data_IF_278009353029
#
_entry.id   IF_278009353029
#
_cell.length_a   1.000
_cell.length_b   1.000
_cell.length_c   1.000
_cell.angle_alpha   90.00
_cell.angle_beta   90.00
_cell.angle_gamma   90.00
#
_symmetry.space_group_name_H-M   'P 1'
#
loop_
_entity.id
_entity.type
_entity.pdbx_description
1 polymer ?
#
# COMPACT_ATOMS: atom_id res chain seq x y z
N UNK A 1 38.28 -16.35 -16.13
CA UNK A 1 37.61 -15.02 -16.81
C UNK A 1 36.45 -14.97 -16.27
N UNK A 2 34.86 -14.42 -15.51
CA UNK A 2 34.01 -14.01 -14.95
C UNK A 2 33.43 -13.63 -16.01
N UNK A 3 32.24 -14.24 -16.54
CA UNK A 3 30.94 -14.00 -17.39
C UNK A 3 30.56 -12.80 -17.00
N UNK A 4 30.42 -11.98 -17.67
CA UNK A 4 29.74 -10.52 -17.42
C UNK A 4 28.03 -10.73 -17.63
N UNK A 5 27.50 -11.03 -16.81
CA UNK A 5 26.44 -10.62 -16.40
C UNK A 5 25.74 -9.87 -17.48
N UNK A 6 24.85 -10.02 -18.36
CA UNK A 6 23.73 -9.39 -19.55
C UNK A 6 23.39 -7.87 -18.61
N UNK A 7 24.25 -6.63 -18.64
CA UNK A 7 22.97 -5.46 -18.08
C UNK A 7 22.32 -5.36 -18.99
N UNK A 8 21.31 -5.05 -17.81
CA UNK A 8 19.58 -5.13 -18.91
C UNK A 8 19.77 -3.67 -18.99
N UNK A 9 18.90 -3.30 -20.22
CA UNK A 9 19.02 -1.93 -20.26
C UNK A 9 17.83 -0.84 -19.72
N UNK A 10 16.74 -1.91 -19.02
CA UNK A 10 15.72 -1.46 -18.79
C UNK A 10 15.07 -2.40 -17.26
N UNK A 11 13.92 -1.58 -16.69
CA UNK A 11 12.88 -2.17 -16.07
C UNK A 11 11.70 -1.77 -16.33
N UNK A 12 10.97 -2.55 -16.35
CA UNK A 12 9.34 -2.27 -16.70
C UNK A 12 8.79 -2.86 -15.34
N UNK A 13 7.85 -1.71 -15.06
CA UNK A 13 6.51 -1.76 -13.82
C UNK A 13 5.06 -1.71 -14.51
N UNK A 14 4.44 -3.32 -14.88
CA UNK A 14 3.55 -3.23 -15.48
C UNK A 14 2.55 -3.53 -14.73
N UNK A 15 1.30 -2.36 -14.01
CA UNK A 15 0.18 -2.81 -13.00
C UNK A 15 -1.49 -2.40 -14.13
N UNK A 16 -1.93 -3.91 -14.13
CA UNK A 16 -3.22 -3.97 -14.41
C UNK A 16 -4.22 -3.71 -13.99
N UNK A 17 -5.36 -2.75 -13.70
CA UNK A 17 -6.97 -3.45 -13.66
C UNK A 17 -7.92 -3.65 -14.35
N UNK A 18 -9.21 -4.70 -14.27
CA UNK A 18 -9.17 -5.62 -15.12
C UNK A 18 -11.11 -5.33 -14.62
N UNK A 19 -11.37 -5.48 -15.61
CA UNK A 19 -13.29 -5.82 -15.55
C UNK A 19 -13.65 -6.67 -16.36
N UNK A 20 -15.01 -6.88 -16.48
CA UNK A 20 -15.38 -8.38 -17.51
C UNK A 20 -14.93 -8.29 -18.78
N UNK A 21 -15.03 -6.87 -19.44
CA UNK A 21 -14.63 -7.26 -20.56
C UNK A 21 -13.28 -6.17 -21.10
N UNK A 22 -12.86 -5.21 -20.47
CA UNK A 22 -11.87 -4.31 -20.55
C UNK A 22 -10.71 -4.12 -19.19
N UNK A 23 -9.74 -3.64 -19.37
CA UNK A 23 -8.66 -3.46 -18.50
C UNK A 23 -8.04 -1.61 -18.73
N UNK A 24 -7.59 -1.27 -18.22
CA UNK A 24 -6.71 -0.24 -17.93
C UNK A 24 -5.25 -0.81 -17.39
N UNK A 25 -4.32 -0.51 -18.00
CA UNK A 25 -2.89 -0.79 -17.60
C UNK A 25 -1.96 0.52 -17.16
N UNK A 26 -1.55 0.59 -16.58
CA UNK A 26 -0.03 1.51 -15.97
C UNK A 26 1.43 1.05 -16.20
N UNK A 27 1.98 1.76 -16.99
CA UNK A 27 3.34 0.95 -16.94
C UNK A 27 4.29 2.22 -16.97
N UNK A 28 5.81 1.60 -15.94
CA UNK A 28 6.48 2.73 -15.27
C UNK A 28 7.67 1.94 -16.33
N UNK A 29 8.28 3.21 -17.16
CA UNK A 29 9.46 2.38 -17.93
C UNK A 29 10.93 3.05 -16.86
N UNK A 30 11.63 2.46 -16.45
CA UNK A 30 12.96 2.92 -15.73
C UNK A 30 14.23 2.75 -16.83
N UNK A 31 14.80 3.62 -17.35
CA UNK A 31 16.04 3.47 -18.06
C UNK A 31 17.69 2.79 -17.37
N UNK A 32 18.01 1.59 -17.59
CA UNK A 32 19.20 1.64 -16.47
C UNK A 32 20.56 1.72 -17.44
N UNK A 33 20.20 1.62 -18.63
CA UNK A 33 21.14 2.51 -19.61
C UNK A 33 21.63 3.51 -20.50
N UNK A 34 22.28 3.68 -21.08
CA UNK A 34 22.71 5.59 -20.89
C UNK A 34 21.28 6.31 -21.97
N UNK A 35 21.75 7.24 -21.36
CA UNK A 35 20.67 8.49 -21.43
C UNK A 35 20.32 8.37 -22.53
N UNK A 36 18.83 8.72 -22.78
CA UNK A 36 18.18 8.58 -24.03
C UNK A 36 17.77 9.97 -24.29
N UNK A 37 17.43 10.19 -25.64
CA UNK A 37 16.23 11.49 -25.87
C UNK A 37 15.52 11.19 -26.88
N UNK A 38 14.58 10.77 -26.15
CA UNK A 38 13.32 9.44 -26.61
C UNK A 38 13.33 8.04 -26.24
N UNK A 39 12.04 7.66 -26.08
CA UNK A 39 12.34 6.03 -25.77
C UNK A 39 10.92 4.98 -27.04
N UNK A 40 11.32 4.47 -27.11
CA UNK A 40 10.22 3.54 -27.53
C UNK A 40 10.14 2.39 -26.53
N UNK A 41 9.19 1.88 -26.17
CA UNK A 41 8.94 0.76 -25.24
C UNK A 41 8.00 -0.58 -26.31
N UNK A 42 8.44 -1.34 -26.74
CA UNK A 42 7.32 -2.93 -27.21
C UNK A 42 7.86 -3.60 -26.57
N UNK A 43 6.43 -4.40 -26.43
CA UNK A 43 6.35 -5.75 -25.84
C UNK A 43 5.46 -6.53 -26.89
N UNK A 44 4.78 -7.47 -26.64
CA UNK A 44 3.85 -8.61 -27.22
C UNK A 44 2.41 -9.06 -26.15
N UNK A 45 1.31 -9.08 -26.38
CA UNK A 45 0.34 -9.51 -26.24
C UNK A 45 0.03 -10.77 -26.62
N UNK A 46 0.14 -11.99 -25.78
CA UNK A 46 0.14 -13.51 -25.97
C UNK A 46 -1.63 -13.94 -26.11
N UNK A 47 -2.32 -12.88 -25.64
CA UNK A 47 -3.79 -12.87 -25.60
C UNK A 47 -4.49 -12.13 -26.76
N UNK A 48 -5.80 -12.08 -26.38
CA UNK A 48 -6.95 -11.33 -27.31
C UNK A 48 -6.96 -9.81 -26.79
N UNK A 49 -5.75 -9.34 -25.82
CA UNK A 49 -6.01 -7.77 -25.48
C UNK A 49 -6.08 -7.32 -26.55
N UNK A 50 -6.60 -5.99 -26.47
CA UNK A 50 -6.46 -4.53 -27.31
C UNK A 50 -6.70 -3.25 -27.05
N UNK A 51 -5.88 -2.69 -27.67
CA UNK A 51 -5.47 -1.27 -27.05
C UNK A 51 -6.52 -0.38 -27.32
N UNK A 52 -7.05 0.25 -27.16
CA UNK A 52 -8.44 1.68 -27.49
C UNK A 52 -7.98 2.67 -27.06
N UNK A 53 -7.05 3.11 -25.97
CA UNK A 53 -6.38 4.30 -25.72
C UNK A 53 -5.35 4.65 -25.15
N UNK A 54 -4.87 5.27 -25.15
CA UNK A 54 -3.65 5.73 -24.36
C UNK A 54 -3.38 7.10 -23.74
N UNK A 55 -2.58 7.53 -22.65
CA UNK A 55 -2.30 8.35 -22.44
C UNK A 55 -0.60 8.87 -22.01
N UNK A 56 -0.17 9.68 -22.07
CA UNK A 56 1.05 10.03 -21.84
C UNK A 56 2.08 9.53 -22.63
N UNK A 57 1.75 8.41 -23.66
CA UNK A 57 2.58 7.84 -24.93
C UNK A 57 2.05 7.64 -25.99
N UNK A 58 2.39 7.48 -27.30
CA UNK A 58 1.34 7.27 -28.71
C UNK A 58 1.47 5.53 -28.37
N UNK A 59 0.57 5.28 -28.86
CA UNK A 59 0.59 3.59 -28.83
C UNK A 59 -0.16 3.30 -29.97
N UNK A 60 0.50 2.44 -30.64
CA UNK A 60 0.09 1.31 -32.09
C UNK A 60 0.14 -0.06 -31.71
N UNK A 61 -1.12 -0.84 -32.00
CA UNK A 61 -0.68 -1.74 -31.86
C UNK A 61 -0.93 -2.66 -33.06
N UNK A 62 -0.05 -3.84 -33.70
CA UNK A 62 -0.32 -4.87 -34.76
C UNK A 62 -0.74 -5.86 -34.36
N UNK A 63 -1.49 -6.91 -35.03
CA UNK A 63 -1.79 -7.84 -33.68
C UNK A 63 -1.53 -8.22 -32.30
N UNK A 64 -0.49 -8.97 -31.79
CA UNK A 64 0.07 -9.30 -30.86
C UNK A 64 0.63 -8.07 -30.08
N UNK A 65 1.32 -7.29 -31.38
CA UNK A 65 2.68 -6.40 -30.94
C UNK A 65 2.41 -5.15 -30.72
N UNK A 66 2.38 -4.87 -30.05
CA UNK A 66 2.25 -3.37 -28.97
C UNK A 66 3.78 -2.29 -28.74
N UNK A 67 3.63 -1.21 -29.55
CA UNK A 67 4.56 0.00 -29.63
C UNK A 67 3.85 1.04 -28.58
N UNK A 68 4.57 1.22 -27.72
CA UNK A 68 4.59 2.46 -26.69
C UNK A 68 5.91 3.67 -27.21
N UNK A 69 5.70 5.11 -27.65
CA UNK A 69 6.80 5.65 -27.56
C UNK A 69 6.59 7.10 -27.39
N UNK A 70 7.37 7.77 -26.53
CA UNK A 70 7.04 8.88 -25.89
C UNK A 70 6.69 9.91 -26.97
N UNK A 71 6.12 10.51 -26.05
CA UNK A 71 6.02 12.28 -26.09
C UNK A 71 6.50 13.16 -26.61
N UNK A 72 7.25 14.42 -26.68
CA UNK A 72 7.73 15.52 -27.41
C UNK A 72 8.06 16.07 -25.65
N UNK A 73 7.72 16.02 -24.69
CA UNK A 73 7.65 16.67 -23.58
C UNK A 73 8.29 15.13 -22.33
N UNK A 74 8.01 14.52 -22.56
CA UNK A 74 8.69 12.82 -21.60
C UNK A 74 9.60 12.26 -22.31
N UNK A 75 10.57 12.85 -23.50
CA UNK A 75 11.26 11.79 -23.81
C UNK A 75 12.59 11.56 -23.54
N UNK A 76 13.45 12.56 -22.75
CA UNK A 76 14.41 12.55 -22.17
C UNK A 76 14.23 11.54 -21.39
N UNK A 77 15.31 10.56 -21.07
CA UNK A 77 15.34 9.80 -20.10
C UNK A 77 16.71 9.20 -19.93
N UNK A 78 17.30 9.76 -18.53
CA UNK A 78 18.44 9.92 -18.17
C UNK A 78 18.62 8.37 -17.74
N UNK A 79 19.94 7.84 -17.50
CA UNK A 79 19.98 7.05 -16.81
C UNK A 79 20.04 7.04 -15.04
N UNK A 80 18.95 5.52 -15.12
CA UNK A 80 17.85 5.73 -13.49
C UNK A 80 17.02 6.40 -13.68
N UNK A 81 16.69 7.23 -14.69
CA UNK A 81 15.12 7.64 -14.84
C UNK A 81 14.37 7.06 -15.44
N UNK A 82 13.17 7.54 -14.60
CA UNK A 82 11.73 6.79 -15.65
C UNK A 82 10.71 7.29 -16.05
N UNK A 83 9.95 7.18 -17.25
CA UNK A 83 8.73 7.48 -17.84
C UNK A 83 7.64 6.61 -17.21
N UNK A 84 6.77 7.40 -17.29
CA UNK A 84 5.18 7.12 -16.76
C UNK A 84 4.22 7.30 -18.00
N UNK A 85 3.43 6.15 -17.95
CA UNK A 85 2.21 5.53 -19.42
C UNK A 85 1.22 4.93 -18.83
N UNK A 86 -0.17 5.40 -19.46
CA UNK A 86 -1.54 4.26 -19.59
C UNK A 86 -1.81 3.92 -21.18
N UNK A 87 -2.71 2.91 -20.51
CA UNK A 87 -3.62 2.77 -21.68
C UNK A 87 -5.07 2.00 -20.64
N UNK A 88 -5.42 1.95 -21.75
CA UNK A 88 -6.97 1.24 -22.05
C UNK A 88 -7.32 0.32 -23.10
N UNK A 89 -7.60 -0.76 -23.21
CA UNK A 89 -7.60 -2.01 -23.76
C UNK A 89 -9.32 -2.61 -23.24
N UNK A 90 -9.57 -3.54 -24.42
CA UNK A 90 -10.43 -4.80 -24.12
C UNK A 90 -9.86 -6.25 -24.21
N UNK A 91 -10.56 -6.99 -23.82
CA UNK A 91 -9.46 -8.78 -23.80
C UNK A 91 -11.19 -9.28 -23.67
N UNK A 92 -11.18 -10.38 -24.89
CA UNK A 92 -12.72 -11.45 -24.37
C UNK A 92 -12.45 -12.83 -23.62
N UNK A 93 -11.13 -13.92 -24.20
CA UNK A 93 -11.04 -14.91 -24.00
C UNK A 93 -9.23 -15.19 -22.82
N UNK A 94 -8.59 -14.45 -23.19
CA UNK A 94 -7.74 -14.22 -22.74
C UNK A 94 -6.68 -13.04 -22.08
N UNK A 95 -6.01 -12.80 -21.10
CA UNK A 95 -5.44 -11.50 -20.77
C UNK A 95 -4.38 -11.57 -20.08
N UNK A 96 -3.08 -12.59 -20.23
CA UNK A 96 -2.46 -12.64 -19.60
C UNK A 96 -1.11 -11.49 -19.74
N UNK A 97 -0.36 -11.25 -18.92
CA UNK A 97 0.24 -10.03 -18.63
C UNK A 97 1.76 -10.22 -19.90
N UNK A 98 1.95 -9.31 -20.50
CA UNK A 98 3.20 -9.13 -20.91
C UNK A 98 4.29 -8.99 -20.48
N UNK A 99 5.51 -9.76 -21.26
CA UNK A 99 6.65 -10.09 -20.39
C UNK A 99 7.99 -9.71 -20.95
N UNK A 100 7.77 -9.78 -22.46
CA UNK A 100 9.05 -9.36 -23.46
C UNK A 100 9.26 -8.11 -23.53
N UNK A 101 9.29 -7.10 -22.87
CA UNK A 101 9.34 -5.66 -22.84
C UNK A 101 10.63 -5.54 -23.21
N UNK A 102 10.76 -4.75 -24.20
CA UNK A 102 12.00 -3.66 -24.85
C UNK A 102 12.10 -2.70 -25.28
N UNK A 103 13.12 -1.58 -24.72
CA UNK A 103 13.58 -0.18 -24.80
C UNK A 103 14.52 -0.18 -25.98
N UNK A 104 13.99 0.99 -26.62
CA UNK A 104 15.03 1.06 -28.16
C UNK A 104 15.54 -0.17 -28.71
N UNK A 105 14.62 -1.00 -28.72
CA UNK A 105 15.55 -2.32 -28.78
C UNK A 105 15.87 -3.35 -28.18
N UNK A 106 16.92 -2.99 -26.63
CA UNK A 106 16.80 -3.60 -25.76
C UNK A 106 16.39 -4.12 -24.43
N UNK A 107 16.28 -5.15 -24.56
CA UNK A 107 15.33 -6.56 -23.60
C UNK A 107 15.43 -5.78 -22.97
N UNK A 108 14.20 -4.81 -22.09
CA UNK A 108 14.51 -4.87 -20.36
C UNK A 108 14.38 -6.44 -19.60
N UNK A 109 15.60 -6.43 -18.51
CA UNK A 109 15.50 -7.76 -17.79
C UNK A 109 14.21 -7.38 -16.79
N UNK A 110 13.74 -9.09 -16.99
CA UNK A 110 13.01 -9.63 -15.83
C UNK A 110 13.80 -9.63 -14.71
N UNK A 111 13.33 -8.56 -13.54
CA UNK A 111 13.25 -8.65 -12.13
C UNK A 111 11.84 -9.34 -11.90
N UNK A 112 11.59 -10.26 -12.61
CA UNK A 112 10.45 -11.37 -11.71
C UNK A 112 9.49 -11.05 -12.38
N UNK A 113 8.86 -11.39 -13.34
CA UNK A 113 7.57 -11.43 -14.12
C UNK A 113 7.55 -13.13 -14.44
N UNK A 114 8.18 -14.23 -14.25
CA UNK A 114 8.03 -15.64 -14.94
C UNK A 114 6.12 -15.72 -14.23
N UNK A 115 5.89 -16.48 -15.39
CA UNK A 115 4.21 -17.17 -14.53
C UNK A 115 5.16 -18.50 -13.52
N UNK A 116 4.42 -18.55 -12.57
CA UNK A 116 5.00 -19.57 -11.62
C UNK A 116 4.97 -20.67 -12.44
N UNK A 117 5.96 -21.53 -12.71
CA UNK A 117 6.36 -22.46 -12.28
C UNK A 117 6.96 -22.73 -11.63
N UNK A 118 6.93 -23.21 -10.19
CA UNK A 118 6.90 -23.03 -8.66
C UNK A 118 8.83 -23.69 -8.65
N UNK A 119 9.67 -22.97 -8.86
CA UNK A 119 10.69 -23.23 -7.85
C UNK A 119 10.57 -23.85 -6.32
N UNK A 120 11.54 -24.30 -5.74
CA UNK A 120 10.78 -24.22 -4.16
C UNK A 120 10.96 -22.36 -3.71
N UNK A 121 10.63 -21.64 -3.16
CA UNK A 121 10.54 -20.44 -2.98
C UNK A 121 11.40 -20.44 -1.63
N UNK A 122 12.74 -20.33 -1.77
CA UNK A 122 13.20 -19.44 -1.04
C UNK A 122 12.91 -17.97 -0.54
N UNK A 123 11.97 -18.27 0.00
CA UNK A 123 11.61 -17.46 1.63
C UNK A 123 13.08 -16.70 1.89
N UNK A 124 13.29 -15.16 1.76
CA UNK A 124 14.70 -14.35 2.26
C UNK A 124 14.12 -15.26 3.63
N UNK A 125 15.35 -15.61 4.24
CA UNK A 125 15.51 -15.98 5.43
C UNK A 125 14.68 -15.37 6.28
N UNK A 126 14.01 -15.74 7.49
CA UNK A 126 12.97 -14.78 8.19
C UNK A 126 14.12 -14.20 8.86
N UNK A 127 14.41 -12.71 8.75
CA UNK A 127 15.88 -12.11 9.35
C UNK A 127 15.95 -11.02 8.54
N UNK A 128 16.15 -10.95 7.28
CA UNK A 128 16.51 -9.48 7.11
C UNK A 128 16.06 -7.88 6.75
N UNK A 129 14.73 -8.79 6.19
CA UNK A 129 13.52 -7.11 6.69
C UNK A 129 13.30 -6.93 8.35
N UNK A 130 13.65 -7.84 8.82
CA UNK A 130 13.16 -7.72 10.60
C UNK A 130 14.30 -6.96 11.07
N UNK A 131 15.82 -6.57 10.73
CA UNK A 131 16.57 -6.33 11.42
C UNK A 131 16.40 -4.46 12.19
N UNK A 132 16.63 -4.69 13.52
CA UNK A 132 15.81 -3.38 14.05
C UNK A 132 14.61 -2.75 14.33
N UNK A 133 13.69 -4.03 14.29
CA UNK A 133 12.07 -4.07 14.15
C UNK A 133 11.44 -4.88 15.13
N UNK A 134 10.70 -4.13 16.48
CA UNK A 134 10.10 -4.68 17.61
C UNK A 134 8.93 -5.25 16.94
N UNK A 135 8.61 -4.97 15.81
CA UNK A 135 7.30 -6.12 15.12
C UNK A 135 7.73 -6.28 14.31
N UNK A 136 7.84 -7.83 13.26
CA UNK A 136 7.91 -8.66 12.26
C UNK A 136 7.06 -9.35 12.08
N UNK A 137 6.43 -9.20 11.60
CA UNK A 137 4.94 -10.99 11.32
C UNK A 137 4.58 -10.72 9.63
N UNK A 138 4.97 -11.88 9.32
CA UNK A 138 4.18 -12.30 7.94
C UNK A 138 2.98 -13.65 8.50
N UNK A 139 2.49 -13.50 9.61
CA UNK A 139 1.63 -14.15 9.94
C UNK A 139 2.06 -15.95 9.66
N UNK A 140 3.40 -16.26 9.03
CA UNK A 140 3.68 -17.76 8.53
C UNK A 140 3.78 -18.87 10.08
N UNK A 141 3.93 -18.09 10.85
CA UNK A 141 4.17 -18.84 12.10
C UNK A 141 2.90 -19.53 13.49
N UNK A 142 1.62 -18.53 12.70
CA UNK A 142 0.40 -18.98 12.88
C UNK A 142 -0.12 -20.33 12.74
N UNK A 143 -0.36 -20.99 13.75
CA UNK A 143 -0.86 -22.56 13.57
C UNK A 143 -1.94 -23.18 13.91
N UNK A 144 -2.56 -22.23 13.53
CA UNK A 144 -4.46 -22.41 14.10
C UNK A 144 -4.87 -20.74 13.50
N UNK A 145 -6.81 -21.35 12.96
CA UNK A 145 -7.24 -19.90 12.75
C UNK A 145 -7.36 -18.59 13.96
N UNK A 146 -6.84 -18.93 15.37
CA UNK A 146 -7.22 -17.90 15.99
C UNK A 146 -5.90 -17.06 15.82
N UNK A 147 -5.88 -15.62 15.98
CA UNK A 147 -4.49 -15.28 16.17
C UNK A 147 -3.79 -15.31 17.45
N UNK A 148 -2.55 -16.02 17.69
CA UNK A 148 -1.52 -16.52 18.94
C UNK A 148 -0.23 -15.69 18.77
N UNK A 149 0.40 -16.28 19.80
CA UNK A 149 1.87 -15.81 20.12
C UNK A 149 2.05 -14.68 20.54
N UNK A 150 2.27 -13.60 19.34
CA UNK A 150 2.34 -12.44 19.07
C UNK A 150 1.83 -11.25 18.94
N UNK A 151 0.47 -11.74 18.75
CA UNK A 151 -1.01 -11.22 18.19
C UNK A 151 -2.31 -11.72 19.44
N UNK A 152 -2.92 -11.06 19.48
CA UNK A 152 -4.10 -11.12 20.27
C UNK A 152 -5.11 -10.61 20.15
N UNK A 153 -6.44 -11.15 19.76
CA UNK A 153 -7.63 -10.47 19.56
C UNK A 153 -8.16 -9.63 20.64
N UNK A 154 -8.39 -8.46 20.59
CA UNK A 154 -9.09 -7.33 21.32
C UNK A 154 -10.50 -6.61 20.67
N UNK A 155 -10.99 -6.12 21.81
CA UNK A 155 -12.16 -5.24 21.15
C UNK A 155 -12.07 -4.04 22.58
N UNK A 156 -11.41 -3.48 22.09
CA UNK A 156 -11.42 -2.11 23.15
C UNK A 156 -12.70 -1.71 22.99
N UNK A 157 -13.43 -1.21 24.44
CA UNK A 157 -14.59 -0.36 24.85
C UNK A 157 -15.89 -0.89 24.05
N UNK A 158 -16.36 -1.86 23.15
CA UNK A 158 -17.28 -2.33 22.69
C UNK A 158 -17.13 -3.43 21.81
N UNK A 159 -17.14 -4.71 21.52
CA UNK A 159 -17.49 -5.93 21.59
C UNK A 159 -18.73 -6.32 20.93
N UNK A 160 -18.62 -5.94 19.36
CA UNK A 160 -20.06 -6.60 18.75
C UNK A 160 -19.85 -7.70 17.39
N UNK A 161 -20.47 -8.09 16.41
CA UNK A 161 -20.38 -9.18 15.48
C UNK A 161 -18.63 -8.94 14.57
N UNK A 162 -18.25 -8.37 15.01
CA UNK A 162 -16.81 -8.13 14.30
C UNK A 162 -15.99 -9.21 14.56
N UNK A 163 -15.39 -9.93 13.71
CA UNK A 163 -14.01 -11.05 14.07
C UNK A 163 -13.12 -11.01 13.37
N UNK A 164 -12.00 -11.53 13.93
CA UNK A 164 -10.49 -11.75 13.11
C UNK A 164 -10.23 -12.96 13.85
N UNK A 165 -9.47 -14.10 12.38
CA UNK A 165 -8.88 -15.25 12.13
C UNK A 165 -7.63 -14.85 11.45
N UNK A 166 -6.66 -15.49 11.84
CA UNK A 166 -5.44 -16.43 10.47
C UNK A 166 -6.59 -16.83 8.91
N UNK A 167 -6.45 -16.49 8.26
CA UNK A 167 -6.93 -16.66 6.65
C UNK A 167 -6.00 -17.32 5.96
N UNK A 168 -6.39 -18.52 5.35
CA UNK A 168 -4.87 -19.40 4.49
C UNK A 168 -5.64 -19.26 2.82
N UNK A 169 -6.47 -18.49 2.39
CA UNK A 169 -6.50 -18.45 1.35
C UNK A 169 -6.50 -17.17 0.32
N UNK A 170 -6.36 -16.21 1.67
CA UNK A 170 -5.81 -15.05 0.92
C UNK A 170 -4.46 -14.64 1.94
N UNK A 171 -3.34 -14.01 1.00
CA UNK A 171 -2.23 -13.69 1.66
C UNK A 171 -1.28 -12.62 0.38
N UNK A 172 -0.76 -11.94 1.11
CA UNK A 172 0.12 -11.45 0.42
C UNK A 172 1.45 -11.69 -0.10
N UNK A 173 2.59 -12.18 0.88
CA UNK A 173 3.17 -13.20 0.90
C UNK A 173 2.96 -14.46 1.65
N UNK A 174 4.01 -15.71 1.24
CA UNK A 174 3.35 -16.88 1.55
C UNK A 174 2.02 -17.50 1.59
N UNK A 175 1.65 -18.18 2.61
CA UNK A 175 -0.02 -18.82 2.96
C UNK A 175 -0.74 -18.13 3.92
N UNK A 176 -0.40 -17.52 4.59
CA UNK A 176 -1.51 -17.00 5.54
C UNK A 176 -1.06 -15.57 5.88
N UNK A 177 -1.94 -14.89 6.46
CA UNK A 177 -3.07 -13.47 6.60
C UNK A 177 -3.47 -13.20 7.80
N UNK A 178 -3.32 -12.08 8.33
CA UNK A 178 -4.77 -11.73 9.05
C UNK A 178 -6.17 -11.01 8.94
N UNK A 179 -6.93 -12.12 8.82
CA UNK A 179 -8.16 -11.64 8.21
C UNK A 179 -9.31 -10.79 9.20
N UNK A 180 -10.25 -9.95 9.23
CA UNK A 180 -10.61 -9.69 9.62
C UNK A 180 -12.01 -8.74 8.73
N UNK A 181 -12.93 -9.26 9.71
CA UNK A 181 -14.50 -9.04 8.89
C UNK A 181 -15.00 -8.26 9.79
N UNK A 182 -15.07 -7.23 9.76
CA UNK A 182 -15.21 -5.58 10.07
C UNK A 182 -16.73 -5.93 9.73
N UNK A 183 -18.02 -5.30 10.92
CA UNK A 183 -19.26 -4.78 10.68
C UNK A 183 -19.51 -3.64 11.21
N UNK A 184 -20.59 -3.00 10.16
CA UNK A 184 -20.85 -1.67 10.55
C UNK A 184 -22.05 -1.92 12.06
N UNK A 185 -22.09 -0.61 12.18
CA UNK A 185 -22.84 -0.21 13.35
C UNK A 185 -21.60 -0.06 14.59
N UNK A 186 -22.20 0.85 15.40
CA UNK A 186 -21.54 1.90 16.74
C UNK A 186 -20.76 0.71 17.68
N UNK A 187 -20.90 -0.36 18.16
CA UNK A 187 -20.39 -1.36 19.26
C UNK A 187 -20.13 -2.80 17.81
N UNK A 188 -19.14 -2.50 16.90
CA UNK A 188 -18.71 -3.61 16.22
C UNK A 188 -16.92 -3.61 16.47
N UNK A 189 -16.61 -3.74 17.66
CA UNK A 189 -14.52 -3.45 17.62
C UNK A 189 -13.87 -4.60 17.63
N UNK A 190 -13.38 -4.54 16.51
CA UNK A 190 -12.91 -6.60 16.02
C UNK A 190 -11.23 -5.86 15.88
N UNK A 191 -9.45 -6.36 16.68
CA UNK A 191 -8.85 -6.16 16.51
C UNK A 191 -7.85 -7.07 17.01
N UNK A 192 -6.95 -7.00 16.59
CA UNK A 192 -5.81 -7.94 16.77
C UNK A 192 -4.70 -7.06 17.08
N UNK A 193 -4.13 -7.20 18.37
CA UNK A 193 -2.97 -6.28 19.07
C UNK A 193 -1.52 -7.23 18.99
N UNK A 194 -0.65 -6.35 18.82
CA UNK A 194 0.66 -7.05 19.03
C UNK A 194 0.70 -6.58 20.15
N UNK A 195 1.62 -7.97 20.59
CA UNK A 195 2.01 -8.23 22.22
C UNK A 195 3.28 -6.71 22.74
N UNK A 196 4.11 -6.73 21.58
CA UNK A 196 5.43 -5.96 21.72
C UNK A 196 4.70 -4.39 21.90
N UNK A 197 5.78 -3.98 22.55
CA UNK A 197 5.31 -2.51 23.63
C UNK A 197 6.46 -1.84 22.34
N UNK A 198 5.64 -0.33 22.19
CA UNK A 198 6.19 0.40 21.35
C UNK A 198 6.66 1.44 22.09
N UNK A 199 6.70 1.72 23.40
CA UNK A 199 7.18 2.90 24.00
C UNK A 199 8.14 3.35 24.12
N UNK A 200 9.53 2.40 23.50
CA UNK A 200 10.57 2.58 23.33
C UNK A 200 10.95 2.79 22.41
N UNK A 201 10.34 2.18 21.37
CA UNK A 201 10.79 3.06 19.54
C UNK A 201 10.50 4.19 19.66
N UNK A 202 11.44 4.57 18.80
CA UNK A 202 12.16 6.45 18.59
C UNK A 202 13.55 6.67 18.52
N UNK A 203 13.53 7.98 18.01
CA UNK A 203 12.42 8.94 17.83
C UNK A 203 11.39 8.93 17.09
N UNK A 204 11.26 8.67 15.97
CA UNK A 204 10.05 7.99 15.26
C UNK A 204 9.85 6.44 15.19
N UNK A 205 8.82 6.17 15.09
CA UNK A 205 7.94 5.26 14.96
C UNK A 205 7.31 5.06 13.38
N UNK A 206 8.72 4.34 13.04
CA UNK A 206 8.08 3.71 11.60
C UNK A 206 7.67 2.07 11.47
N UNK A 207 5.86 2.24 10.83
CA UNK A 207 4.98 1.19 10.67
C UNK A 207 4.77 1.24 8.66
N UNK A 208 5.17 -0.21 8.51
CA UNK A 208 4.87 -0.89 7.52
C UNK A 208 3.74 -2.16 7.70
N UNK A 209 2.48 -2.16 6.61
CA UNK A 209 1.56 -3.29 6.48
C UNK A 209 1.42 -3.46 4.84
N UNK A 210 1.22 -4.37 4.36
CA UNK A 210 0.43 -4.94 3.14
C UNK A 210 -0.83 -4.92 3.83
N UNK A 211 -2.11 -4.11 3.04
CA UNK A 211 -3.15 -4.41 3.36
C UNK A 211 -4.18 -4.32 2.24
N UNK A 212 -5.19 -5.49 2.48
CA UNK A 212 -5.69 -5.47 1.60
C UNK A 212 -7.50 -5.22 1.85
N UNK A 213 -8.65 -4.72 1.17
CA UNK A 213 -9.93 -4.76 1.60
C UNK A 213 -10.99 -4.70 0.63
N UNK A 214 -12.15 -4.86 0.89
CA UNK A 214 -13.05 -5.40 0.11
C UNK A 214 -14.28 -4.37 -0.42
N UNK A 215 -14.44 -3.44 0.52
CA UNK A 215 -15.54 -2.75 0.21
C UNK A 215 -14.57 -1.31 0.42
N UNK A 216 -15.45 0.07 -0.68
CA UNK A 216 -14.81 0.85 -0.34
C UNK A 216 -14.83 2.07 1.11
N UNK A 217 -14.06 2.75 1.12
CA UNK A 217 -14.00 3.12 2.40
C UNK A 217 -15.73 4.44 2.42
N UNK A 218 -16.04 3.70 3.58
CA UNK A 218 -17.54 4.56 3.77
C UNK A 218 -17.45 5.99 3.69
N UNK A 219 -18.70 6.98 3.57
CA UNK A 219 -18.61 8.08 3.65
C UNK A 219 -18.69 9.03 5.56
N UNK A 220 -18.99 7.60 6.60
CA UNK A 220 -18.78 7.62 7.74
C UNK A 220 -17.29 7.37 8.27
N UNK A 221 -17.30 7.28 9.84
CA UNK A 221 -15.68 7.55 9.98
C UNK A 221 -15.30 6.18 10.50
N UNK A 222 -14.35 5.39 9.76
CA UNK A 222 -13.91 3.84 9.93
C UNK A 222 -12.35 4.01 10.72
N UNK A 223 -12.60 2.68 11.38
CA UNK A 223 -10.80 2.83 11.61
C UNK A 223 -10.11 1.46 11.42
N UNK A 224 -9.13 0.93 10.76
CA UNK A 224 -8.80 0.31 10.80
C UNK A 224 -6.98 -0.71 11.36
N UNK A 225 -6.49 0.77 11.66
CA UNK A 225 -5.54 0.63 12.23
C UNK A 225 -5.56 1.69 13.75
N UNK A 226 -5.20 1.29 14.92
CA UNK A 226 -5.61 1.99 16.35
C UNK A 226 -3.85 1.76 16.96
N UNK A 227 -3.79 2.92 17.42
CA UNK A 227 -2.17 2.81 18.16
C UNK A 227 -2.91 3.73 19.62
N UNK A 228 -3.21 3.09 20.76
CA UNK A 228 -2.85 3.76 21.74
C UNK A 228 -1.91 4.69 22.60
N UNK A 229 -2.53 6.01 22.58
CA UNK A 229 -1.34 6.87 22.93
C UNK A 229 -1.30 7.62 24.39
N UNK A 230 -0.26 7.27 25.10
CA UNK A 230 0.32 7.57 26.21
C UNK A 230 0.06 9.00 26.55
N UNK A 231 0.33 9.70 25.61
CA UNK A 231 0.30 11.55 25.41
C UNK A 231 -1.10 11.86 25.59
N UNK A 232 -2.61 11.06 24.61
CA UNK A 232 -3.31 11.33 25.08
C UNK A 232 -4.63 10.69 26.09
N UNK A 233 -4.09 9.73 27.17
CA UNK A 233 -3.79 9.19 28.25
C UNK A 233 -4.84 7.47 27.95
N UNK A 234 -3.89 7.15 27.01
CA UNK A 234 -4.15 6.00 26.27
C UNK A 234 -5.62 5.92 25.31
N UNK A 235 -5.70 6.85 25.03
CA UNK A 235 -6.64 7.06 23.59
C UNK A 235 -5.92 7.17 22.58
N UNK A 236 -6.25 6.63 21.20
CA UNK A 236 -5.56 6.05 20.07
C UNK A 236 -5.41 7.41 19.18
N UNK A 237 -4.33 7.02 18.26
CA UNK A 237 -4.19 7.23 17.02
C UNK A 237 -5.14 6.49 16.29
N UNK A 238 -5.34 7.36 15.10
CA UNK A 238 -6.15 5.76 14.48
C UNK A 238 -6.11 6.38 13.01
N UNK A 239 -6.08 5.35 12.30
CA UNK A 239 -5.72 4.81 10.96
C UNK A 239 -6.94 4.05 10.23
N UNK A 240 -7.90 4.37 9.41
CA UNK A 240 -8.94 4.53 8.61
C UNK A 240 -9.31 5.25 7.57
N UNK A 241 -10.92 5.55 7.22
CA UNK A 241 -11.27 6.80 6.31
C UNK A 241 -12.29 6.95 7.24
N UNK A 242 -13.05 8.42 5.93
CA UNK A 242 -13.97 9.16 6.17
C UNK A 242 -14.15 9.70 5.00
N UNK A 243 -15.57 10.10 4.37
CA UNK A 243 -15.81 10.05 3.00
C UNK A 243 -15.36 9.64 1.85
N UNK A 244 -15.11 8.46 2.23
CA UNK A 244 -14.04 7.80 0.48
C UNK A 244 -13.13 7.53 1.11
N UNK A 245 -12.69 8.58 1.88
CA UNK A 245 -10.40 8.60 1.82
C UNK A 245 -10.06 8.42 2.72
N UNK A 246 -8.93 7.96 2.81
CA UNK A 246 -7.88 7.88 3.91
C UNK A 246 -7.68 8.86 5.12
N UNK A 247 -8.01 8.23 6.23
CA UNK A 247 -7.90 9.59 7.28
C UNK A 247 -6.93 9.08 8.78
N UNK A 248 -6.45 9.87 9.18
CA UNK A 248 -5.88 9.70 10.75
C UNK A 248 -6.85 10.71 11.50
N UNK A 249 -7.21 9.51 12.76
CA UNK A 249 -8.29 10.43 13.51
C UNK A 249 -7.60 10.20 14.88
N UNK A 250 -7.62 11.28 15.78
CA UNK A 250 -6.93 11.21 16.94
C UNK A 250 -7.93 11.19 17.95
N UNK A 251 -8.50 10.10 18.88
CA UNK A 251 -9.79 9.28 19.68
C UNK A 251 -9.74 10.47 20.77
N UNK A 252 -8.66 11.14 21.21
CA UNK A 252 -9.10 12.30 22.09
C UNK A 252 -10.14 12.96 22.30
N UNK A 253 -10.11 13.74 21.03
CA UNK A 253 -10.91 15.34 20.56
C UNK A 253 -11.55 15.59 19.14
N UNK A 254 -11.28 13.91 18.73
CA UNK A 254 -11.78 13.58 17.43
C UNK A 254 -11.19 14.20 15.96
N UNK A 255 -10.41 15.16 16.12
CA UNK A 255 -8.43 15.80 15.48
C UNK A 255 -8.68 14.98 13.90
N UNK A 256 -8.60 15.55 12.94
CA UNK A 256 -8.69 14.38 11.77
C UNK A 256 -7.56 15.25 10.84
N UNK A 257 -6.69 14.39 10.16
CA UNK A 257 -5.63 14.70 9.09
C UNK A 257 -6.20 13.92 8.03
N UNK A 258 -6.49 14.89 6.72
CA UNK A 258 -6.69 16.22 6.65
C UNK A 258 -7.76 16.60 7.67
N UNK A 259 -8.22 17.86 7.39
CA UNK A 259 -9.11 18.30 8.60
C UNK A 259 -10.75 17.88 7.61
N UNK A 260 -11.21 17.57 8.53
CA UNK A 260 -12.88 17.09 7.65
C UNK A 260 -14.02 17.96 6.47
N UNK A 261 -13.00 19.45 6.22
CA UNK A 261 -13.49 20.05 5.03
C UNK A 261 -13.81 19.44 3.81
N UNK A 262 -14.20 19.53 2.97
CA UNK A 262 -14.35 19.21 1.24
C UNK A 262 -13.09 19.57 1.03
N UNK A 263 -12.47 20.40 1.30
CA UNK A 263 -10.78 20.78 0.79
C UNK A 263 -10.21 19.52 1.10
N UNK A 264 -9.73 19.73 2.52
CA UNK A 264 -8.75 18.90 3.56
C UNK A 264 -8.80 17.12 2.77
N UNK A 265 -10.10 16.99 2.56
CA UNK A 265 -10.95 14.95 2.23
C UNK A 265 -10.52 15.19 0.67
N UNK A 266 -10.19 15.95 -0.21
CA UNK A 266 -10.25 16.28 -1.29
C UNK A 266 -8.61 16.25 -1.76
N UNK A 267 -7.54 16.19 -0.51
CA UNK A 267 -6.06 16.28 -0.44
C UNK A 267 -5.38 14.90 -0.19
N UNK A 268 -6.63 14.03 0.38
CA UNK A 268 -6.16 12.44 0.94
C UNK A 268 -6.70 11.74 -0.60
N UNK A 269 -6.62 10.32 -0.46
CA UNK A 269 -7.21 9.72 -1.52
C UNK A 269 -8.10 7.62 -1.15
N UNK A 270 -8.73 7.49 -1.69
CA UNK A 270 -9.07 6.00 -1.46
C UNK A 270 -8.47 5.33 -1.12
N UNK A 271 -8.61 4.44 -0.36
CA UNK A 271 -7.79 2.78 -0.06
C UNK A 271 -8.32 1.80 -1.42
N UNK A 272 -7.35 1.72 -2.71
CA UNK A 272 -7.86 0.61 -3.14
C UNK A 272 -8.47 -0.57 -3.02
N UNK A 273 -9.92 -0.68 -3.46
CA UNK A 273 -10.05 -2.81 -3.06
C UNK A 273 -9.67 -3.58 -3.89
N UNK A 274 -9.67 -4.76 -2.95
CA UNK A 274 -9.53 -6.02 -3.95
C UNK A 274 -7.72 -5.99 -4.44
N UNK A 275 -7.16 -5.49 -4.14
CA UNK A 275 -5.51 -5.18 -4.04
C UNK A 275 -4.91 -5.02 -2.84
N UNK A 276 -3.53 -5.82 -2.65
CA UNK A 276 -3.03 -5.44 -1.47
C UNK A 276 -2.47 -3.87 -2.09
N UNK A 277 -2.20 -3.37 -0.63
CA UNK A 277 -1.75 -1.79 -0.54
C UNK A 277 -0.74 -1.82 0.25
N UNK A 278 0.70 -1.54 0.54
CA UNK A 278 1.68 -1.30 1.01
C UNK A 278 1.62 -0.05 1.51
N UNK A 279 0.51 0.03 3.23
CA UNK A 279 0.42 1.11 3.78
C UNK A 279 2.03 1.36 4.69
N UNK A 280 2.08 2.47 4.63
CA UNK A 280 3.36 2.90 5.83
C UNK A 280 3.27 4.46 6.14
N UNK A 281 3.81 4.44 7.55
CA UNK A 281 3.50 5.85 7.72
C UNK A 281 4.92 6.20 8.98
N UNK A 282 5.44 6.67 8.98
CA UNK A 282 6.33 7.39 10.07
C UNK A 282 6.11 8.66 11.08
N UNK A 283 5.77 8.18 12.38
CA UNK A 283 5.25 9.09 13.85
C UNK A 283 6.24 9.58 14.26
N UNK A 284 6.72 10.88 14.34
CA UNK A 284 7.60 11.66 15.29
C UNK A 284 6.83 11.81 17.13
N UNK A 285 7.86 11.04 17.56
CA UNK A 285 7.58 11.16 19.28
C UNK A 285 7.95 12.25 20.11
N UNK A 286 8.94 12.91 19.24
CA UNK A 286 9.42 14.23 19.58
C UNK A 286 8.65 15.53 18.91
N UNK A 287 7.86 15.28 18.16
CA UNK A 287 7.53 16.22 17.58
C UNK A 287 6.33 15.64 17.27
N UNK A 288 5.02 16.88 16.90
CA UNK A 288 3.73 17.39 16.32
C UNK A 288 3.69 16.26 15.00
N UNK A 289 4.63 15.60 14.60
CA UNK A 289 5.21 15.80 12.48
C UNK A 289 4.42 13.84 12.57
N UNK A 290 4.04 13.69 11.50
CA UNK A 290 3.57 12.31 10.60
C UNK A 290 3.50 12.39 9.27
N UNK A 291 3.91 11.49 8.83
CA UNK A 291 4.15 11.08 6.88
C UNK A 291 3.16 9.86 6.96
N UNK A 292 2.53 9.65 5.85
CA UNK A 292 1.69 8.59 5.41
C UNK A 292 2.23 8.28 3.71
N UNK A 293 2.60 6.93 3.55
CA UNK A 293 2.85 6.73 2.14
C UNK A 293 1.71 5.45 2.12
N UNK A 294 1.11 4.94 0.55
CA UNK A 294 0.20 4.24 -0.22
C UNK A 294 1.41 3.67 -1.19
N UNK A 295 2.32 2.37 -1.35
CA UNK A 295 3.22 2.10 -1.65
C UNK A 295 4.22 3.68 -1.61
N UNK A 296 5.10 3.69 -2.52
CA UNK A 296 6.06 4.60 -2.95
C UNK A 296 5.60 6.05 -2.90
N UNK A 297 4.50 6.03 -3.03
CA UNK A 297 3.45 7.45 -2.80
C UNK A 297 3.38 8.35 -1.76
N UNK A 298 3.39 9.90 -1.35
CA UNK A 298 3.02 9.95 0.19
C UNK A 298 1.58 10.54 -0.30
N UNK A 299 0.50 10.63 0.52
CA UNK A 299 -0.30 10.98 0.62
C UNK A 299 -0.72 12.09 1.22
N UNK A 300 -0.65 13.28 0.33
CA UNK A 300 -0.41 14.91 0.68
C UNK A 300 -1.35 15.61 1.92
N UNK A 301 -2.75 14.81 1.82
CA UNK A 301 -3.24 14.93 2.99
C UNK A 301 -3.18 14.27 4.41
N UNK A 302 -2.13 13.50 4.51
CA UNK A 302 -2.18 12.69 5.53
C UNK A 302 -0.58 13.02 6.05
N UNK A 303 -0.19 14.76 6.00
CA UNK A 303 1.34 14.74 6.80
C UNK A 303 1.17 15.85 7.48
N UNK A 304 1.87 16.07 8.40
CA UNK A 304 2.00 17.09 9.28
C UNK A 304 3.30 17.06 9.72
N UNK A 305 3.71 18.52 9.46
CA UNK A 305 5.27 18.83 9.65
C UNK A 305 5.25 19.84 10.88
N UNK A 306 4.23 20.03 11.65
CA UNK A 306 4.47 20.83 12.67
C UNK A 306 4.02 22.53 12.09
N UNK A 307 3.91 22.99 10.66
CA UNK A 307 3.63 23.66 10.49
C UNK A 307 2.02 23.96 10.27
N UNK A 308 1.34 24.60 10.67
CA UNK A 308 0.10 24.41 10.21
C UNK A 308 -0.65 25.42 9.41
N UNK A 309 -1.28 24.42 8.58
CA UNK A 309 -2.33 24.66 7.07
C UNK A 309 -3.70 24.54 6.76
N UNK A 310 -4.18 25.27 5.91
CA UNK A 310 -5.73 25.46 5.92
C UNK A 310 -5.99 23.83 5.34
N UNK A 311 -7.17 23.49 6.18
CA UNK A 311 -7.68 22.59 5.59
C UNK A 311 -7.08 20.75 5.32
N UNK A 312 -6.28 20.82 5.77
CA UNK A 312 -4.89 19.88 5.92
C UNK A 312 -4.67 18.96 7.45
N UNK A 313 -3.95 20.06 8.57
CA UNK A 313 -3.27 19.87 10.00
C UNK A 313 -4.03 20.69 11.22
N UNK A 314 -4.31 22.15 10.38
CA UNK A 314 -4.47 22.89 11.64
C UNK A 314 -5.40 22.74 13.15
N UNK A 315 -6.50 21.68 12.58
CA UNK A 315 -7.05 21.22 13.87
C UNK A 315 -6.00 20.15 14.32
N UNK A 316 -5.91 19.29 13.22
CA UNK A 316 -4.56 18.23 14.03
C UNK A 316 -3.17 19.45 14.82
N UNK A 317 -2.96 20.11 14.34
CA UNK A 317 -1.60 20.76 15.67
C UNK A 317 -1.96 21.58 16.20
N UNK A 318 -3.60 22.12 16.61
CA UNK A 318 -4.11 22.36 17.99
C UNK A 318 -3.58 21.73 19.16
N UNK A 319 -3.30 20.93 19.33
CA UNK A 319 -2.56 20.02 20.30
C UNK A 319 -0.75 19.90 19.69
N UNK A 320 0.26 20.58 20.48
CA UNK A 320 1.07 20.25 20.20
C UNK A 320 2.23 19.46 21.31
N UNK A 321 1.62 18.65 21.72
CA UNK A 321 1.99 17.48 22.65
C UNK A 321 2.45 16.24 21.55
N UNK A 322 3.54 15.58 21.68
CA UNK A 322 4.03 14.45 20.19
C UNK A 322 3.53 13.45 20.71
N UNK A 323 2.93 12.45 19.55
CA UNK A 323 2.32 10.96 19.86
C UNK A 323 3.41 10.25 20.84
N UNK A 324 3.02 9.35 21.39
CA UNK A 324 3.66 8.64 22.17
C UNK A 324 2.72 7.24 21.74
N UNK A 325 2.75 6.19 21.04
CA UNK A 325 1.96 5.10 21.00
C UNK A 325 2.97 3.85 21.36
N UNK A 326 2.21 2.98 22.10
CA UNK A 326 2.61 1.71 22.83
C UNK A 326 2.38 0.74 22.58
N UNK A 327 0.89 0.38 21.15
CA UNK A 327 0.89 -1.03 20.94
C UNK A 327 0.69 -0.65 19.91
N UNK A 328 0.53 -1.52 18.20
CA UNK A 328 -0.59 -1.45 17.40
C UNK A 328 -1.43 -2.39 17.52
N UNK A 329 -2.47 -2.29 16.33
CA UNK A 329 -3.97 -2.90 16.64
C UNK A 329 -4.39 -2.82 15.51
N UNK A 330 -4.49 -4.12 14.77
CA UNK A 330 -5.13 -4.05 13.59
C UNK A 330 -6.09 -4.44 13.25
N UNK A 331 -7.43 -4.33 12.49
CA UNK A 331 -9.03 -4.64 12.63
C UNK A 331 -9.92 -3.77 11.98
N UNK A 332 -10.64 -3.52 13.10
CA UNK A 332 -12.18 -2.95 12.60
C UNK A 332 -12.92 -1.69 13.48
N UNK A 333 -13.18 -1.00 13.15
CA UNK A 333 -14.28 -0.36 13.98
C UNK A 333 -14.92 0.33 13.28
N UNK A 334 -16.54 0.77 13.49
CA UNK A 334 -17.34 1.67 12.46
C UNK A 334 -18.62 2.33 13.53
N UNK A 335 -18.48 3.46 12.98
CA UNK A 335 -19.41 4.45 13.91
C UNK A 335 -21.08 4.52 13.06
N UNK A 336 -21.08 3.50 12.52
CA UNK A 336 -22.75 3.61 12.07
C UNK A 336 -22.72 2.50 10.62
N UNK A 337 -22.11 3.17 9.43
CA UNK A 337 -21.79 2.52 8.09
C UNK A 337 -20.77 1.68 7.76
N UNK A 338 -20.34 0.31 7.22
CA UNK A 338 -19.38 -0.20 6.37
C UNK A 338 -19.22 -1.03 7.16
N UNK A 339 -20.26 -2.19 6.40
CA UNK A 339 -19.63 -3.59 6.58
C UNK A 339 -18.15 -3.65 5.56
N UNK A 340 -16.87 -4.69 6.29
CA UNK A 340 -15.42 -4.41 5.37
C UNK A 340 -15.26 -5.76 5.63
N UNK A 341 -14.34 -6.47 4.41
CA UNK A 341 -13.22 -7.35 4.69
C UNK A 341 -12.11 -7.14 5.00
N UNK A 342 -11.00 -7.02 5.88
CA UNK A 342 -9.54 -6.69 5.43
C UNK A 342 -8.88 -7.32 5.55
N UNK A 343 -7.58 -7.59 5.00
CA UNK A 343 -6.30 -8.95 5.14
C UNK A 343 -5.21 -7.91 5.59
N UNK A 344 -4.27 -7.95 6.42
CA UNK A 344 -3.00 -7.45 7.48
C UNK A 344 -2.12 -8.77 6.92
N UNK A 345 -0.89 -8.24 6.26
CA UNK A 345 0.47 -8.90 5.97
C UNK A 345 1.38 -8.16 6.11
N UNK A 346 2.49 -9.44 6.26
CA UNK A 346 4.37 -8.14 5.98
C UNK A 346 4.06 -7.40 7.25
N UNK A 347 3.80 -7.23 8.10
CA UNK A 347 3.42 -6.48 9.06
C UNK A 347 5.53 -5.62 9.93
N UNK A 348 5.33 -4.67 9.92
CA UNK A 348 6.60 -4.31 10.66
C UNK A 348 6.46 -3.33 11.47
N UNK A 349 7.21 -2.84 12.11
CA UNK A 349 7.12 -1.96 13.25
C UNK A 349 8.88 -1.74 13.68
N UNK A 350 9.56 -0.61 13.57
CA UNK A 350 11.05 -0.45 13.99
C UNK A 350 11.02 1.37 14.32
N UNK A 351 12.48 1.20 14.36
CA UNK A 351 12.86 3.38 14.89
C UNK A 351 13.79 3.69 12.79
N UNK A 352 13.83 2.87 12.37
CA UNK A 352 14.30 3.17 10.81
C UNK A 352 12.92 2.47 9.93
N UNK A 353 13.23 3.72 8.86
CA UNK A 353 12.28 4.05 7.61
C UNK A 353 12.06 2.04 7.20
N UNK A 354 11.28 1.47 6.67
CA UNK A 354 10.85 0.68 6.06
C UNK A 354 10.35 0.89 4.48
N UNK A 355 10.85 -0.09 3.95
CA UNK A 355 10.25 -0.30 2.32
C UNK A 355 9.01 -1.09 2.35
N UNK A 356 8.50 -1.14 1.09
CA UNK A 356 7.20 -2.38 1.02
C UNK A 356 8.18 -3.38 -0.24
#
# INVERSE_FOLDING_TARGET
MPASGADTGCRVDYTVNKWADGYTAQIKVTNLGPALDGWRLSWTYTGDQRVTSAWNATVTQTGGSVVATSKNWNGALPTGGAAEFGLQGTWRSADPAPSDFALNGVPCGDDGTTPPTTPPTTTPPPGEDCAGTVICSDFEDQTGSTPSGDWRFTAPDCQGAGTAAVDTAVAHGGSRSLRVDGRAGYCNHAFVAATADLSSVGPVVHVRMWVRHTTALPSAHVTFVSLPDTSQNGRSLRVGGQNGALQWNRESDDATLPEQSPAGVALSRPLPTGSWQCLRFAIDTTAPALDTWLGDEPVPGLHADGVPTQDVDRQWLARTVPPRPTALRLGWESYGAGDDTLWFDDVAVGSAPLDC
#
